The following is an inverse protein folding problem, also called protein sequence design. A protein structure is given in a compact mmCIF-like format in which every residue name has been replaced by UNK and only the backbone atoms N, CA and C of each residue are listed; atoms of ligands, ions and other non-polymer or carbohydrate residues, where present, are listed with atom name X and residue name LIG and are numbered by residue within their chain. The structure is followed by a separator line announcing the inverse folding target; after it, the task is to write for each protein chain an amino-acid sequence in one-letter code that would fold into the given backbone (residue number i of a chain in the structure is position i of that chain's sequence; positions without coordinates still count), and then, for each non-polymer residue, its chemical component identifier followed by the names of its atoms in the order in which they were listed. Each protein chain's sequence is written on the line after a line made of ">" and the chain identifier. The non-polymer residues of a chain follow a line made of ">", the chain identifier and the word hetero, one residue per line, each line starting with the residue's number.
data_IF_453825316621
#
_entry.id   IF_453825316621
#
_cell.length_a   1.000
_cell.length_b   1.000
_cell.length_c   1.000
_cell.angle_alpha   90.00
_cell.angle_beta   90.00
_cell.angle_gamma   90.00
#
_symmetry.space_group_name_H-M   'P 1'
#
loop_
_entity.id
_entity.type
_entity.pdbx_description
1 polymer ?
#
# COMPACT_ATOMS: atom_id res chain seq x y z
N UNK A 1 -0.30 -11.06 -30.01
CA UNK A 1 0.99 -10.63 -29.62
C UNK A 1 0.72 -9.04 -28.94
N UNK A 2 -0.05 -9.37 -27.56
CA UNK A 2 -0.49 -8.14 -27.39
C UNK A 2 0.93 -6.93 -27.16
N UNK A 3 0.78 -6.32 -27.41
CA UNK A 3 1.75 -4.83 -27.31
C UNK A 3 1.97 -4.32 -26.02
N UNK A 4 3.38 -5.05 -25.67
CA UNK A 4 3.77 -4.81 -24.01
C UNK A 4 4.12 -3.03 -23.94
N UNK A 5 3.29 -2.53 -22.49
CA UNK A 5 3.20 -1.48 -22.66
C UNK A 5 4.41 -0.78 -22.57
N UNK A 6 4.29 0.61 -23.12
CA UNK A 6 5.92 1.29 -23.05
C UNK A 6 6.09 1.78 -21.89
N UNK A 7 5.27 1.82 -21.05
CA UNK A 7 6.01 2.52 -19.39
C UNK A 7 6.40 1.20 -18.89
N UNK A 8 5.67 -0.51 -19.11
CA UNK A 8 6.43 -0.73 -18.12
C UNK A 8 7.42 -1.41 -19.00
N UNK A 9 8.22 -1.40 -20.34
CA UNK A 9 9.38 -1.15 -20.78
C UNK A 9 10.32 -0.41 -20.73
N UNK A 10 9.83 0.85 -20.02
CA UNK A 10 11.08 2.08 -19.92
C UNK A 10 11.56 2.12 -18.41
N UNK A 11 10.55 2.23 -17.66
CA UNK A 11 10.74 2.58 -15.90
C UNK A 11 10.16 1.56 -15.02
N UNK A 12 9.35 0.07 -15.90
CA UNK A 12 8.82 -0.70 -14.98
C UNK A 12 7.29 -0.47 -14.64
N UNK A 13 7.01 0.82 -15.15
CA UNK A 13 4.90 1.28 -14.94
C UNK A 13 5.19 1.74 -13.33
N UNK A 14 6.17 3.12 -13.19
CA UNK A 14 6.57 3.23 -12.15
C UNK A 14 5.43 4.40 -11.65
N UNK A 15 4.94 4.43 -10.59
CA UNK A 15 3.65 4.86 -9.85
C UNK A 15 4.27 5.61 -8.46
N UNK A 16 3.58 6.87 -7.71
CA UNK A 16 3.59 7.19 -6.67
C UNK A 16 2.27 6.96 -6.36
N UNK A 17 2.40 6.41 -5.11
CA UNK A 17 0.78 5.92 -4.32
C UNK A 17 0.78 5.83 -2.77
N UNK A 18 -0.22 5.25 -2.18
CA UNK A 18 0.15 5.89 -0.51
C UNK A 18 -0.78 4.23 0.47
N UNK A 19 0.13 4.12 1.30
CA UNK A 19 -0.14 3.35 2.36
C UNK A 19 -0.34 3.43 3.96
N UNK A 20 -1.65 3.29 4.35
CA UNK A 20 -1.89 3.67 5.66
C UNK A 20 -0.93 2.35 6.38
N UNK A 21 -0.56 3.05 7.82
CA UNK A 21 -0.53 1.57 8.57
C UNK A 21 -0.35 2.27 9.87
N UNK A 22 -0.05 1.75 10.85
CA UNK A 22 -0.69 2.09 12.35
C UNK A 22 0.87 2.02 12.90
N UNK A 23 0.99 2.96 13.92
CA UNK A 23 2.26 3.32 15.07
C UNK A 23 1.80 3.45 16.31
N UNK A 24 2.75 2.80 17.04
CA UNK A 24 2.38 3.20 18.57
C UNK A 24 3.79 4.00 19.34
N UNK A 25 4.74 4.56 18.63
CA UNK A 25 5.81 5.33 19.33
C UNK A 25 5.50 6.74 18.83
N UNK A 26 6.83 7.35 19.68
CA UNK A 26 6.36 9.17 19.46
C UNK A 26 7.21 9.58 18.00
N UNK A 27 7.41 8.82 16.82
CA UNK A 27 7.34 9.48 15.54
C UNK A 27 6.87 10.55 14.98
N UNK A 28 7.31 11.72 14.72
CA UNK A 28 7.05 12.49 14.16
C UNK A 28 6.64 13.64 15.77
N UNK A 29 6.45 13.04 16.89
CA UNK A 29 6.90 14.05 18.31
C UNK A 29 7.46 14.98 18.31
N UNK A 30 6.97 16.32 17.99
CA UNK A 30 8.33 17.82 18.44
C UNK A 30 9.62 17.11 17.13
N UNK A 31 9.44 16.79 16.13
CA UNK A 31 10.27 16.37 15.33
C UNK A 31 11.12 15.20 15.51
N UNK A 32 10.65 14.12 16.62
CA UNK A 32 11.08 12.72 16.35
C UNK A 32 11.46 12.35 15.27
N UNK A 33 12.51 11.40 14.39
CA UNK A 33 12.81 11.17 13.16
C UNK A 33 13.66 9.55 13.58
N UNK A 34 13.18 9.42 15.07
CA UNK A 34 13.95 7.88 15.58
C UNK A 34 13.25 6.58 15.03
N UNK A 35 13.66 5.72 14.61
CA UNK A 35 12.71 4.21 14.35
C UNK A 35 12.58 3.63 15.94
N UNK A 36 11.57 3.07 16.45
CA UNK A 36 11.59 2.02 17.27
C UNK A 36 11.86 0.82 17.02
N UNK A 37 12.11 -0.65 17.99
CA UNK A 37 12.18 -1.41 17.86
C UNK A 37 10.75 -2.50 17.86
N UNK A 38 9.95 -1.77 18.41
CA UNK A 38 8.43 -2.19 19.27
C UNK A 38 7.87 -3.47 17.84
N UNK A 39 7.61 -4.55 17.98
CA UNK A 39 7.10 -5.54 17.54
C UNK A 39 5.75 -5.14 16.85
N UNK A 40 4.86 -4.35 17.77
CA UNK A 40 3.36 -3.72 16.92
C UNK A 40 3.56 -2.19 16.29
N UNK A 41 4.47 -1.62 15.95
CA UNK A 41 4.50 -0.66 15.39
C UNK A 41 5.07 -0.70 13.99
N UNK A 42 4.16 -1.08 13.18
CA UNK A 42 4.37 -1.34 11.81
C UNK A 42 5.23 -0.43 10.81
N UNK A 43 4.74 1.27 11.15
CA UNK A 43 5.61 2.12 10.51
C UNK A 43 7.35 2.09 10.54
N UNK A 44 7.66 1.52 11.76
CA UNK A 44 8.83 1.96 12.30
C UNK A 44 9.60 0.51 11.43
N UNK A 45 8.55 -0.35 11.43
CA UNK A 45 9.08 -2.06 11.13
C UNK A 45 9.05 -1.94 9.31
N UNK A 46 8.38 -1.48 8.88
CA UNK A 46 8.28 -0.82 7.11
C UNK A 46 9.34 -0.68 7.03
N UNK A 47 10.01 0.77 7.75
CA UNK A 47 11.03 1.60 6.98
C UNK A 47 12.20 1.01 7.59
N UNK A 48 12.40 0.26 8.62
CA UNK A 48 13.47 -0.66 8.71
C UNK A 48 13.67 -1.81 7.82
N UNK A 49 12.58 -2.62 7.58
CA UNK A 49 12.67 -4.20 7.39
C UNK A 49 12.12 -4.17 5.58
N UNK A 50 11.28 -2.86 5.30
CA UNK A 50 10.53 -3.14 4.33
C UNK A 50 9.00 -3.80 4.27
N UNK A 51 8.42 -3.84 3.40
CA UNK A 51 6.93 -4.62 3.47
C UNK A 51 7.50 -6.08 3.99
N UNK A 52 6.19 -7.04 4.51
CA UNK A 52 6.45 -8.05 4.62
C UNK A 52 6.07 -9.01 3.33
N UNK A 53 6.97 -10.00 3.05
CA UNK A 53 6.55 -10.81 1.88
C UNK A 53 5.20 -11.74 2.45
N UNK A 54 4.67 -11.93 3.38
CA UNK A 54 3.55 -12.91 4.36
C UNK A 54 1.79 -12.36 3.71
N UNK A 55 2.37 -11.27 3.46
CA UNK A 55 0.84 -11.00 2.65
C UNK A 55 0.90 -11.10 1.49
N UNK A 56 -1.01 -11.33 1.20
CA UNK A 56 -1.39 -11.62 -0.52
C UNK A 56 -0.90 -10.72 -1.49
N UNK A 57 -0.45 -9.55 -0.68
CA UNK A 57 -0.17 -8.66 -1.85
C UNK A 57 0.20 -7.29 -0.57
N UNK A 58 0.67 -6.31 -1.07
CA UNK A 58 0.60 -4.77 -0.79
C UNK A 58 -0.18 -4.22 -1.49
N UNK A 59 -1.73 -3.75 -1.07
CA UNK A 59 -2.28 -2.70 -1.02
C UNK A 59 -2.14 -1.45 -1.20
N UNK A 60 -2.05 -0.48 -2.32
CA UNK A 60 -1.73 0.33 -2.47
C UNK A 60 -2.80 1.45 -2.90
N UNK A 61 -2.76 2.73 -2.54
CA UNK A 61 -4.21 3.34 -3.36
C UNK A 61 -3.36 4.79 -3.51
N UNK A 62 -4.11 5.43 -4.96
CA UNK A 62 -3.96 6.59 -5.61
C UNK A 62 -4.14 7.68 -4.48
N UNK A 63 -4.56 7.70 -3.74
CA UNK A 63 -5.04 9.44 -3.06
C UNK A 63 -5.03 8.64 -1.80
N UNK A 64 -4.68 9.82 -0.59
CA UNK A 64 -4.74 9.99 0.57
C UNK A 64 -5.58 9.47 1.20
N UNK A 65 -6.85 10.26 0.97
CA UNK A 65 -7.89 9.98 1.55
C UNK A 65 -8.44 8.53 1.51
N UNK A 66 -8.52 8.21 0.46
CA UNK A 66 -8.46 6.35 0.65
C UNK A 66 -7.79 5.09 1.00
N UNK A 67 -6.29 5.96 1.32
CA UNK A 67 -5.66 5.06 1.93
C UNK A 67 -5.66 5.35 4.07
N UNK A 68 -6.04 7.03 3.64
CA UNK A 68 -6.81 6.45 5.04
C UNK A 68 -8.22 6.10 5.40
N UNK A 69 -8.77 5.82 4.50
CA UNK A 69 -10.40 4.84 4.73
C UNK A 69 -9.46 3.20 4.75
N UNK A 70 -8.32 2.97 4.29
CA UNK A 70 -8.41 1.69 4.44
C UNK A 70 -8.16 0.99 5.45
N UNK A 71 -7.57 2.03 6.70
CA UNK A 71 -7.86 1.49 8.21
C UNK A 71 -9.42 1.61 8.76
N UNK A 72 -9.80 0.51 8.94
CA UNK A 72 -11.40 1.12 10.44
C UNK A 72 -10.87 1.75 11.18
N UNK A 73 -11.99 2.80 11.52
CA UNK A 73 -12.14 3.72 12.56
C UNK A 73 -11.76 2.78 13.75
N UNK A 74 -12.33 2.08 14.25
CA UNK A 74 -12.79 0.88 14.98
C UNK A 74 -11.18 0.45 15.80
N UNK A 75 -9.95 0.05 14.68
CA UNK A 75 -9.00 -0.21 15.26
C UNK A 75 -8.23 0.37 15.79
N UNK A 76 -8.53 1.64 16.08
CA UNK A 76 -6.98 2.64 16.31
C UNK A 76 -8.55 3.07 18.46
N UNK A 77 -9.73 2.45 18.73
CA UNK A 77 -10.26 2.56 19.42
C UNK A 77 -9.69 1.50 20.36
N UNK A 78 -10.09 0.23 19.75
CA UNK A 78 -9.94 -1.18 20.43
C UNK A 78 -8.38 -1.08 20.63
N UNK A 79 -7.66 -0.52 20.00
CA UNK A 79 -6.12 -0.40 20.16
C UNK A 79 -5.76 0.52 20.91
N UNK A 80 -6.46 1.58 21.73
CA UNK A 80 -6.29 2.62 21.96
C UNK A 80 -5.38 2.66 23.37
N UNK A 81 -5.26 1.66 23.91
CA UNK A 81 -4.47 1.25 25.40
C UNK A 81 -3.33 0.81 24.84
N UNK A 82 -2.38 0.41 23.69
CA UNK A 82 -1.28 0.64 23.23
C UNK A 82 -1.18 1.97 22.39
N UNK A 83 -1.67 2.97 22.74
CA UNK A 83 -1.41 4.51 22.07
C UNK A 83 -1.03 4.13 20.51
N UNK A 84 -2.05 3.41 20.03
CA UNK A 84 -2.04 3.06 18.21
C UNK A 84 -2.44 4.63 17.34
N UNK A 85 -1.62 4.92 17.05
CA UNK A 85 -2.11 5.99 16.17
C UNK A 85 -1.66 5.29 14.44
N UNK A 86 -2.26 5.69 13.22
CA UNK A 86 -2.17 6.09 12.11
C UNK A 86 -1.20 7.18 11.32
N UNK A 87 -0.38 6.75 10.49
CA UNK A 87 0.31 7.23 9.42
C UNK A 87 -0.06 6.70 8.54
N UNK A 88 0.80 7.74 7.10
CA UNK A 88 0.35 7.46 5.83
C UNK A 88 1.88 7.31 5.23
N UNK A 89 2.40 6.52 4.20
CA UNK A 89 3.96 6.51 3.46
C UNK A 89 2.95 6.94 2.16
N UNK A 90 4.12 7.37 1.76
CA UNK A 90 3.97 7.88 0.42
C UNK A 90 5.09 6.92 -0.25
N UNK A 91 4.72 5.99 -1.08
CA UNK A 91 5.27 5.00 -1.70
C UNK A 91 6.09 5.05 -3.12
N UNK A 92 7.18 5.39 -3.65
CA UNK A 92 7.50 4.75 -5.53
C UNK A 92 6.99 3.43 -5.30
N UNK A 93 6.18 2.86 -6.31
CA UNK A 93 5.69 1.28 -6.76
C UNK A 93 6.28 1.19 -8.27
N UNK A 94 6.89 -0.15 -8.27
CA UNK A 94 6.78 -0.50 -9.81
C UNK A 94 5.61 -1.38 -10.49
N UNK A 95 4.97 -1.01 -10.88
CA UNK A 95 3.74 -1.78 -10.85
C UNK A 95 4.17 -2.73 -11.74
N UNK A 96 4.99 -3.04 -13.10
CA UNK A 96 5.33 -4.18 -13.76
C UNK A 96 3.72 -3.74 -14.93
N UNK A 97 3.90 -5.39 -15.11
CA UNK A 97 2.81 -5.63 -15.73
C UNK A 97 1.22 -5.35 -14.70
N UNK A 98 0.10 -5.01 -15.42
CA UNK A 98 -0.80 -5.00 -14.38
C UNK A 98 -2.12 -5.99 -14.61
N UNK A 99 -2.47 -6.39 -14.36
CA UNK A 99 -3.45 -7.19 -14.66
C UNK A 99 -5.01 -6.70 -13.94
N UNK A 100 -6.27 -7.15 -14.50
CA UNK A 100 -7.14 -6.55 -14.25
C UNK A 100 -7.90 -8.01 -13.49
N UNK A 101 -8.66 -7.33 -12.38
CA UNK A 101 -9.71 -9.17 -11.84
C UNK A 101 -10.66 -9.39 -13.20
N UNK A 102 -10.97 -10.76 -13.45
CA UNK A 102 -11.66 -10.99 -14.24
C UNK A 102 -11.02 -11.45 -15.57
N UNK A 103 -9.83 -10.80 -16.15
CA UNK A 103 -8.78 -11.18 -17.41
C UNK A 103 -8.49 -12.67 -17.26
N UNK A 104 -8.99 -13.53 -18.07
CA UNK A 104 -8.33 -14.83 -18.67
C UNK A 104 -6.50 -15.00 -18.18
N UNK A 105 -6.04 -15.65 -17.55
CA UNK A 105 -4.60 -15.63 -17.60
C UNK A 105 -4.38 -16.53 -18.40
N UNK A 106 -3.99 -16.53 -19.67
CA UNK A 106 -3.06 -17.25 -20.64
C UNK A 106 -1.82 -17.82 -20.21
N UNK A 107 -2.28 -19.35 -20.58
CA UNK A 107 -0.88 -19.73 -19.83
C UNK A 107 -0.13 -19.57 -20.27
N UNK A 108 0.67 -18.57 -21.61
CA UNK A 108 1.88 -18.44 -22.28
C UNK A 108 2.67 -17.28 -21.43
N UNK A 109 1.38 -16.34 -20.53
CA UNK A 109 2.39 -14.97 -20.41
C UNK A 109 2.41 -14.99 -18.72
N UNK A 110 3.95 -14.86 -18.84
CA UNK A 110 4.46 -14.34 -17.37
C UNK A 110 3.79 -14.12 -16.35
N UNK A 111 2.27 -13.85 -16.38
CA UNK A 111 1.93 -13.42 -15.15
C UNK A 111 1.98 -12.39 -14.69
N UNK A 112 1.14 -11.18 -13.65
CA UNK A 112 1.11 -10.42 -13.67
C UNK A 112 1.76 -9.47 -12.08
N UNK A 113 2.15 -8.97 -12.36
CA UNK A 113 3.08 -8.07 -11.34
C UNK A 113 2.45 -7.14 -9.93
N UNK A 114 1.50 -6.97 -10.66
CA UNK A 114 0.18 -6.47 -9.96
C UNK A 114 -1.04 -6.40 -10.15
N UNK A 115 -2.17 -6.40 -9.58
CA UNK A 115 -3.63 -6.66 -10.15
C UNK A 115 -4.16 -5.21 -9.58
N UNK A 116 -5.23 -4.49 -10.42
CA UNK A 116 -6.33 -3.91 -9.77
C UNK A 116 -7.16 -4.12 -9.21
N UNK A 117 -7.25 -3.88 -7.64
CA UNK A 117 -8.55 -4.41 -7.06
C UNK A 117 -9.98 -4.05 -6.90
N UNK A 118 -10.52 -4.71 -7.32
CA UNK A 118 -11.96 -3.91 -6.46
C UNK A 118 -12.62 -4.25 -5.36
N UNK A 119 -12.35 -3.00 -4.71
CA UNK A 119 -12.46 -3.14 -3.24
C UNK A 119 -13.65 -3.46 -2.41
N UNK A 120 -13.02 -4.87 -1.84
CA UNK A 120 -13.67 -5.67 -0.81
C UNK A 120 -15.06 -5.09 0.01
N UNK A 121 -15.25 -4.29 -0.15
CA UNK A 121 -16.70 -3.38 -0.18
C UNK A 121 -17.83 -4.40 -0.53
N UNK A 122 -18.99 -4.63 0.13
CA UNK A 122 -20.35 -4.68 0.20
C UNK A 122 -21.31 -3.75 0.00
N UNK A 123 -21.02 -2.48 -1.30
CA UNK A 123 -22.01 -1.68 -1.26
C UNK A 123 -21.88 -1.11 -2.82
N UNK A 124 -22.44 -1.53 -3.64
CA UNK A 124 -23.26 -0.71 -4.66
C UNK A 124 -22.47 0.67 -5.50
N UNK A 125 -21.34 0.57 -6.81
CA UNK A 125 -21.80 1.44 -7.67
C UNK A 125 -20.59 2.28 -7.50
N UNK A 126 -19.23 2.28 -7.65
CA UNK A 126 -19.02 3.32 -8.98
C UNK A 126 -18.25 2.95 -9.68
N UNK A 127 -18.22 2.87 -11.39
CA UNK A 127 -17.45 3.11 -12.41
C UNK A 127 -15.51 3.62 -11.95
N UNK A 128 -15.20 3.99 -10.93
CA UNK A 128 -14.23 4.78 -10.25
C UNK A 128 -13.14 4.07 -9.51
N UNK A 129 -13.89 2.73 -9.25
CA UNK A 129 -12.52 1.38 -8.52
C UNK A 129 -11.72 1.47 -9.50
N UNK A 130 -10.99 2.26 -9.31
CA UNK A 130 -9.50 1.70 -10.76
C UNK A 130 -8.32 1.84 -9.68
N UNK A 131 -8.64 2.35 -8.48
CA UNK A 131 -7.73 2.70 -7.23
C UNK A 131 -6.96 2.13 -6.46
N UNK A 132 -6.99 1.15 -6.06
CA UNK A 132 -6.44 -0.33 -5.24
C UNK A 132 -5.51 -0.69 -5.91
N UNK A 133 -4.44 -1.09 -6.57
CA UNK A 133 -3.14 -1.83 -6.32
C UNK A 133 -2.41 -2.69 -5.68
N UNK A 134 -2.89 -3.82 -5.65
CA UNK A 134 -2.12 -4.88 -5.36
C UNK A 134 -1.16 -5.07 -5.51
N UNK A 135 0.25 -5.05 -5.00
CA UNK A 135 1.69 -5.41 -5.47
C UNK A 135 2.26 -6.80 -5.11
N UNK A 136 2.64 -7.68 -5.89
CA UNK A 136 3.05 -8.97 -5.09
C UNK A 136 4.34 -9.25 -4.40
N UNK A 137 5.11 -8.08 -5.43
CA UNK A 137 6.49 -8.13 -4.98
C UNK A 137 6.60 -7.06 -3.62
N UNK A 138 7.24 -7.05 -2.23
CA UNK A 138 7.28 -6.03 -1.18
C UNK A 138 8.52 -5.54 -1.65
N UNK A 139 9.41 -5.83 -2.78
CA UNK A 139 10.76 -5.02 -3.28
C UNK A 139 10.40 -4.04 -4.15
N UNK A 140 9.48 -3.90 -4.75
CA UNK A 140 8.70 -3.20 -5.71
C UNK A 140 8.08 -2.01 -5.30
N UNK A 141 7.84 -1.84 -3.82
CA UNK A 141 7.34 -0.76 -3.12
C UNK A 141 8.00 -0.19 -2.39
N UNK A 142 8.86 0.63 -2.61
CA UNK A 142 9.37 1.84 -1.78
C UNK A 142 9.28 3.00 -0.89
N UNK A 143 8.93 2.41 0.34
CA UNK A 143 8.54 4.01 1.01
C UNK A 143 9.75 4.93 0.73
N UNK A 144 9.04 6.05 0.54
CA UNK A 144 9.61 7.62 0.22
C UNK A 144 10.03 8.45 1.36
N UNK A 145 8.28 8.33 2.03
CA UNK A 145 8.20 9.50 2.82
C UNK A 145 7.09 9.24 4.32
N UNK A 146 7.25 9.59 5.62
CA UNK A 146 5.92 9.14 6.53
C UNK A 146 5.55 10.13 6.57
N UNK A 147 3.94 10.32 6.32
CA UNK A 147 3.13 11.25 7.11
C UNK A 147 2.45 11.14 8.09
N UNK A 148 2.84 11.51 9.36
CA UNK A 148 2.20 11.93 10.62
C UNK A 148 1.34 12.57 11.04
N UNK A 149 -0.22 12.37 11.27
CA UNK A 149 -1.29 13.27 10.87
C UNK A 149 -2.40 12.91 12.23
N UNK A 150 -3.18 14.07 12.83
CA UNK A 150 -3.83 13.63 13.68
C UNK A 150 -4.87 13.74 12.83
N UNK A 151 -6.37 12.28 13.11
CA UNK A 151 -7.16 12.32 12.82
C UNK A 151 -8.28 13.06 13.31
#
# INVERSE_FOLDING_TARGET
>A
MGRRDERCIADGNELLRFNCSTFTCDLGLNGSSSICNQQYCSICGIIKSGFSPKMDGISTLSTSWRAHMAIPEDVEEEFKFMNVKRAMLVCRVVAGRVGSEGEEIDKEDDGFDSVIGRGGGSGAYTKLDEEELLVFNPRAVLPCFVIVYTV
#
